data_IF_901303094620
#
_entry.id   IF_901303094620
#
_cell.length_a   1.000
_cell.length_b   1.000
_cell.length_c   1.000
_cell.angle_alpha   90.00
_cell.angle_beta   90.00
_cell.angle_gamma   90.00
#
_symmetry.space_group_name_H-M   'P 1'
#
loop_
_entity.id
_entity.type
_entity.pdbx_description
1 polymer ?
#
# COMPACT_ATOMS: atom_id res chain seq x y z
N UNK A 1 25.79 18.56 -6.05
CA UNK A 1 26.63 18.21 -4.92
C UNK A 1 25.73 18.31 -3.47
N UNK A 2 25.25 16.99 -3.18
CA UNK A 2 24.42 17.33 -1.73
C UNK A 2 25.82 16.61 -0.78
N UNK A 3 25.35 17.56 0.26
CA UNK A 3 26.71 17.26 1.66
C UNK A 3 26.65 16.15 2.08
N UNK A 4 27.21 15.14 2.77
CA UNK A 4 27.26 14.33 3.14
C UNK A 4 26.92 14.74 4.42
N UNK A 5 26.64 15.96 5.19
CA UNK A 5 25.75 16.30 6.01
C UNK A 5 24.24 16.06 6.17
N UNK A 6 23.77 16.14 4.95
CA UNK A 6 22.54 16.22 4.29
C UNK A 6 21.73 15.15 4.76
N UNK A 7 22.50 13.97 4.23
CA UNK A 7 21.92 12.01 4.43
C UNK A 7 22.17 11.63 5.91
N UNK A 8 22.32 11.97 6.35
CA UNK A 8 23.08 11.68 8.17
C UNK A 8 21.83 12.39 9.22
N UNK A 9 20.97 13.18 8.88
CA UNK A 9 19.48 13.24 9.83
C UNK A 9 18.71 13.00 9.77
N UNK A 10 17.87 12.50 7.89
CA UNK A 10 17.36 11.58 7.74
C UNK A 10 17.41 9.90 8.55
N UNK A 11 18.47 9.79 8.67
CA UNK A 11 19.13 8.44 9.08
C UNK A 11 18.85 8.56 10.93
N UNK A 12 18.85 9.34 11.44
CA UNK A 12 19.13 10.02 12.40
C UNK A 12 17.15 9.82 13.03
N UNK A 13 16.41 9.89 12.21
CA UNK A 13 14.75 9.88 12.52
C UNK A 13 14.43 8.44 13.23
N UNK A 14 14.81 7.51 12.65
CA UNK A 14 14.83 6.28 12.98
C UNK A 14 15.38 4.72 12.85
N UNK A 15 16.56 5.12 12.57
CA UNK A 15 17.72 3.95 12.45
C UNK A 15 18.38 4.03 13.63
N UNK A 16 17.53 4.03 14.96
CA UNK A 16 18.14 3.62 16.52
C UNK A 16 18.16 2.05 16.61
N UNK A 17 18.96 1.36 15.89
CA UNK A 17 19.43 0.01 16.67
C UNK A 17 18.68 -0.22 18.62
N UNK A 18 18.26 -0.88 18.83
CA UNK A 18 17.97 -1.07 19.74
C UNK A 18 19.58 -1.57 21.05
N UNK A 19 20.61 -1.82 20.66
CA UNK A 19 21.88 -1.83 21.18
C UNK A 19 22.63 -1.08 20.70
N UNK A 20 22.24 0.23 21.25
CA UNK A 20 23.85 0.98 22.39
C UNK A 20 22.94 1.94 23.56
N UNK A 21 22.94 0.94 24.58
CA UNK A 21 22.95 1.50 25.86
C UNK A 21 24.39 2.06 26.22
N UNK A 22 25.23 1.82 25.22
CA UNK A 22 27.06 1.79 26.05
C UNK A 22 27.56 3.44 25.89
N UNK A 23 27.04 4.00 25.02
CA UNK A 23 27.59 5.68 24.49
C UNK A 23 27.09 6.51 25.07
N UNK A 24 26.30 6.37 26.00
CA UNK A 24 25.49 7.56 26.75
C UNK A 24 25.96 8.31 28.03
N UNK A 25 27.31 8.13 28.28
CA UNK A 25 28.38 8.24 29.49
C UNK A 25 28.88 10.18 29.22
N UNK A 26 28.62 10.74 27.99
CA UNK A 26 29.15 11.80 28.33
C UNK A 26 28.23 12.88 26.99
N UNK A 27 26.66 13.38 27.98
CA UNK A 27 25.52 14.39 27.17
C UNK A 27 25.45 15.10 28.53
N UNK A 28 26.08 16.30 28.21
CA UNK A 28 25.60 17.27 29.62
C UNK A 28 23.80 17.26 29.54
N UNK A 29 23.61 17.99 30.64
CA UNK A 29 22.26 17.94 31.52
C UNK A 29 21.38 18.96 29.77
N UNK A 30 22.24 19.77 29.89
CA UNK A 30 20.87 20.77 28.96
C UNK A 30 20.87 20.00 27.40
N UNK A 31 22.21 18.80 26.99
CA UNK A 31 21.78 18.48 25.64
C UNK A 31 20.86 17.40 26.18
N UNK A 32 20.98 16.41 27.17
CA UNK A 32 19.76 15.24 27.17
C UNK A 32 18.80 16.00 27.68
N UNK A 33 18.21 17.06 28.29
CA UNK A 33 16.84 17.70 28.22
C UNK A 33 16.50 18.50 26.56
N UNK A 34 17.25 18.89 26.05
CA UNK A 34 17.16 19.27 24.42
C UNK A 34 17.09 18.10 23.84
N UNK A 35 17.36 17.11 23.95
CA UNK A 35 17.21 15.86 22.92
C UNK A 35 15.71 15.29 23.70
N UNK A 36 16.05 15.27 24.83
CA UNK A 36 14.61 14.81 25.56
C UNK A 36 13.51 14.87 24.94
N UNK A 37 13.65 16.31 24.91
CA UNK A 37 12.58 17.26 24.30
C UNK A 37 12.21 17.81 23.05
N UNK A 38 12.82 16.94 22.38
CA UNK A 38 12.70 16.75 20.65
C UNK A 38 11.39 15.87 20.14
N UNK A 39 10.57 16.63 19.11
CA UNK A 39 9.77 16.32 18.66
C UNK A 39 9.94 14.61 18.04
N UNK A 40 11.24 14.12 17.51
CA UNK A 40 11.56 13.17 17.34
C UNK A 40 11.71 12.16 18.67
N UNK A 41 11.98 12.44 19.44
CA UNK A 41 12.32 11.28 20.85
C UNK A 41 10.65 11.48 21.21
N UNK A 42 9.81 12.04 21.27
CA UNK A 42 8.60 12.20 21.80
C UNK A 42 7.85 11.48 20.77
N UNK A 43 7.98 11.49 19.67
CA UNK A 43 7.12 10.42 18.59
C UNK A 43 7.77 9.15 18.82
N UNK A 44 9.21 8.75 18.89
CA UNK A 44 9.75 7.81 19.43
C UNK A 44 9.24 7.00 20.77
N UNK A 45 8.87 8.02 21.45
CA UNK A 45 8.80 7.02 22.96
C UNK A 45 7.19 6.52 22.94
N UNK A 46 6.56 7.78 22.30
CA UNK A 46 4.99 7.27 21.97
C UNK A 46 4.76 6.13 21.25
N UNK A 47 5.69 5.78 19.83
CA UNK A 47 6.05 4.59 19.09
C UNK A 47 6.02 3.40 19.65
N UNK A 48 7.00 3.28 20.74
CA UNK A 48 7.37 2.25 21.72
C UNK A 48 6.34 1.98 22.47
N UNK A 49 5.60 2.80 22.75
CA UNK A 49 4.20 2.50 24.42
C UNK A 49 3.57 1.80 22.79
N UNK A 50 3.01 2.46 22.16
CA UNK A 50 1.66 1.18 21.30
C UNK A 50 2.14 0.19 20.75
N UNK A 51 3.60 0.31 20.32
CA UNK A 51 4.21 -1.05 20.50
C UNK A 51 3.95 -2.32 21.09
N UNK A 52 4.19 -1.83 22.49
CA UNK A 52 4.36 -2.64 23.90
C UNK A 52 2.76 -2.73 23.85
N UNK A 53 2.33 -2.09 23.49
CA UNK A 53 0.71 -1.62 23.93
C UNK A 53 0.20 -3.37 23.28
N UNK A 54 0.33 -3.06 21.88
CA UNK A 54 -0.37 -3.88 20.89
C UNK A 54 0.03 -5.27 20.95
N UNK A 55 1.61 -5.49 21.63
CA UNK A 55 2.24 -6.75 21.96
C UNK A 55 1.88 -7.53 23.11
N UNK A 56 1.13 -6.61 24.28
CA UNK A 56 1.00 -7.06 25.38
C UNK A 56 -0.92 -6.92 25.38
N UNK A 57 -1.48 -6.22 24.11
CA UNK A 57 -3.23 -6.90 24.42
C UNK A 57 -3.49 -7.34 23.23
N UNK A 58 -4.43 -8.41 22.96
CA UNK A 58 -5.14 -8.82 21.92
C UNK A 58 -4.36 -9.62 20.75
N UNK A 59 -4.27 -11.48 21.63
CA UNK A 59 -3.28 -11.61 20.47
C UNK A 59 -1.95 -11.14 19.45
N UNK A 60 -1.68 -10.35 20.61
CA UNK A 60 0.02 -9.66 20.20
C UNK A 60 0.18 -9.26 19.38
N UNK A 61 -0.73 -8.49 18.16
CA UNK A 61 -1.22 -8.30 16.68
C UNK A 61 -1.08 -6.85 16.80
N UNK A 62 -0.33 -5.97 16.04
CA UNK A 62 -0.29 -4.46 15.72
C UNK A 62 -1.32 -4.85 14.71
N UNK A 63 -1.99 -3.80 14.23
CA UNK A 63 -2.86 -3.77 13.38
C UNK A 63 -2.37 -2.72 12.25
N UNK A 64 -2.80 -2.81 11.21
CA UNK A 64 -2.47 -2.15 9.93
C UNK A 64 -3.26 -1.57 9.75
N UNK A 65 -4.29 -0.99 10.49
CA UNK A 65 -5.81 -0.08 9.88
C UNK A 65 -6.12 0.29 11.50
N UNK A 66 -6.62 1.53 11.44
CA UNK A 66 -7.70 1.76 12.75
C UNK A 66 -9.09 2.19 12.21
N UNK A 67 -9.73 2.12 12.79
CA UNK A 67 -11.27 2.99 12.62
C UNK A 67 -11.21 3.99 13.35
N UNK A 68 -12.21 4.64 12.69
CA UNK A 68 -11.85 6.13 13.67
C UNK A 68 -12.12 6.35 15.43
N UNK A 69 -12.78 5.53 15.38
CA UNK A 69 -13.31 5.07 16.80
C UNK A 69 -11.96 4.76 17.63
N UNK A 70 -11.05 3.64 16.95
CA UNK A 70 -10.12 3.13 17.74
C UNK A 70 -8.89 3.85 17.85
N UNK A 71 -8.72 4.64 16.36
CA UNK A 71 -7.50 5.83 16.73
C UNK A 71 -8.19 6.88 17.73
N UNK A 72 -9.20 7.35 18.01
CA UNK A 72 -9.44 7.86 18.36
C UNK A 72 -9.12 7.69 20.42
N UNK A 73 -9.83 6.40 20.53
CA UNK A 73 -9.52 5.66 21.91
C UNK A 73 -8.38 5.58 22.05
N UNK A 74 -7.22 4.90 21.38
CA UNK A 74 -5.79 5.36 21.45
C UNK A 74 -4.65 6.35 21.46
N UNK A 75 -5.82 7.51 20.82
CA UNK A 75 -5.04 9.11 21.13
C UNK A 75 -5.73 9.43 22.68
N UNK A 76 -6.94 9.22 23.43
CA UNK A 76 -6.98 10.00 24.26
C UNK A 76 -6.30 9.15 25.13
N UNK A 77 -5.45 7.57 24.88
CA UNK A 77 -5.05 6.60 25.93
C UNK A 77 -3.55 7.59 26.25
N UNK A 78 -2.80 7.42 25.07
CA UNK A 78 -1.38 7.41 24.98
C UNK A 78 -0.76 9.03 24.52
N UNK A 79 -2.01 9.51 24.12
CA UNK A 79 -1.56 10.87 23.67
C UNK A 79 -2.50 12.05 23.34
N UNK A 80 -2.94 12.31 24.94
CA UNK A 80 -4.42 12.80 25.14
C UNK A 80 -3.73 14.29 25.34
N UNK A 81 -2.81 14.87 25.41
CA UNK A 81 -2.65 16.14 25.51
C UNK A 81 -1.72 16.65 24.26
N UNK A 82 -1.71 15.43 23.29
CA UNK A 82 -0.51 15.78 22.32
C UNK A 82 -1.17 16.05 21.16
N UNK A 83 -0.51 17.13 20.33
CA UNK A 83 -0.81 17.30 18.75
C UNK A 83 -1.38 15.84 17.88
N UNK A 84 -2.32 16.37 16.99
CA UNK A 84 -2.89 15.12 15.85
C UNK A 84 -0.93 14.50 15.41
N UNK A 85 -0.09 15.75 15.07
CA UNK A 85 0.86 15.04 14.18
C UNK A 85 1.90 14.22 15.21
N UNK A 86 2.08 14.64 16.65
CA UNK A 86 2.81 13.72 17.19
C UNK A 86 2.34 12.14 17.18
N UNK A 87 0.82 11.96 17.38
CA UNK A 87 0.18 10.74 17.44
C UNK A 87 0.14 9.92 16.00
N UNK A 88 0.03 10.96 14.99
CA UNK A 88 0.33 10.27 13.98
C UNK A 88 1.67 9.62 12.96
N UNK A 89 2.22 10.32 13.51
CA UNK A 89 4.10 10.21 13.65
C UNK A 89 4.67 8.74 14.10
N UNK A 90 3.79 8.75 15.08
CA UNK A 90 4.14 7.47 16.14
C UNK A 90 3.32 6.34 15.22
N UNK A 91 2.51 6.94 15.14
CA UNK A 91 1.52 5.61 14.12
C UNK A 91 2.31 5.13 12.94
N UNK A 92 3.40 5.92 12.21
CA UNK A 92 4.21 5.77 11.12
C UNK A 92 5.56 4.65 11.67
N UNK A 93 5.29 5.26 12.87
CA UNK A 93 6.79 4.13 13.32
C UNK A 93 6.18 2.41 13.34
N UNK A 94 4.87 2.77 13.57
CA UNK A 94 4.55 0.95 13.59
C UNK A 94 4.20 0.35 12.45
N UNK A 95 3.68 1.46 11.33
CA UNK A 95 4.08 1.06 10.34
C UNK A 95 5.24 0.58 9.69
N UNK A 96 6.10 1.56 10.23
CA UNK A 96 7.41 1.15 9.53
C UNK A 96 8.02 -0.56 10.39
N UNK A 97 7.32 -1.18 10.59
CA UNK A 97 7.61 -2.67 11.02
C UNK A 97 7.32 -3.59 10.80
N UNK A 98 6.37 -3.23 9.39
CA UNK A 98 6.07 -4.03 8.75
C UNK A 98 6.72 -4.11 7.36
N UNK A 99 7.85 -3.20 6.70
CA UNK A 99 8.85 -3.27 6.12
C UNK A 99 9.04 -4.24 5.49
N UNK A 100 9.21 -4.94 4.68
CA UNK A 100 9.71 -6.39 4.16
C UNK A 100 11.40 -5.82 3.30
N UNK A 101 12.58 -6.07 3.71
CA UNK A 101 13.50 -4.94 2.69
C UNK A 101 14.75 -5.55 2.68
N UNK A 102 15.49 -5.04 2.09
CA UNK A 102 17.30 -5.19 1.74
C UNK A 102 17.35 -4.07 2.62
N UNK A 103 17.32 -2.64 2.63
CA UNK A 103 17.72 -1.77 2.43
C UNK A 103 16.98 -0.45 4.04
N UNK A 104 16.24 0.71 3.39
CA UNK A 104 15.70 1.02 4.98
C UNK A 104 14.16 1.36 4.99
N UNK A 105 13.61 1.11 5.95
CA UNK A 105 12.33 1.45 6.45
C UNK A 105 11.74 2.58 6.24
N UNK A 106 10.30 2.66 5.58
CA UNK A 106 9.88 3.39 5.05
C UNK A 106 8.52 3.32 5.95
N UNK A 107 7.92 4.22 6.18
CA UNK A 107 6.40 4.34 6.70
C UNK A 107 5.98 5.04 6.59
N UNK A 108 4.20 5.02 6.63
CA UNK A 108 3.26 5.85 6.11
C UNK A 108 1.78 5.36 6.67
N UNK A 109 1.41 6.91 6.71
CA UNK A 109 0.09 6.57 7.52
C UNK A 109 -0.97 7.06 6.66
N UNK A 110 -2.06 7.05 6.01
CA UNK A 110 -2.72 7.49 5.22
C UNK A 110 -4.37 7.75 6.12
N UNK A 111 -5.07 8.98 6.51
CA UNK A 111 -5.90 9.26 7.16
C UNK A 111 -7.09 10.10 6.02
N UNK A 112 -8.57 8.96 6.19
CA UNK A 112 -9.27 9.12 5.32
C UNK A 112 -10.74 10.40 5.15
N UNK A 113 -11.13 10.66 5.07
CA UNK A 113 -12.52 11.70 5.10
C UNK A 113 -13.29 10.87 5.87
N UNK A 114 -13.42 9.23 6.51
CA UNK A 114 -13.93 9.04 7.41
C UNK A 114 -13.30 9.07 8.63
N UNK A 115 -12.15 9.36 9.01
CA UNK A 115 -10.91 9.29 10.03
C UNK A 115 -10.56 8.28 10.21
N UNK A 116 -10.62 7.27 9.57
CA UNK A 116 -9.73 5.78 9.23
C UNK A 116 -8.68 5.92 9.09
N UNK A 117 -7.53 5.17 9.63
CA UNK A 117 -6.29 4.95 9.83
C UNK A 117 -5.83 3.89 8.91
N UNK A 118 -4.96 4.03 7.32
CA UNK A 118 -4.66 2.94 7.25
C UNK A 118 -2.87 3.09 6.74
N UNK A 119 -2.41 2.13 7.47
CA UNK A 119 -0.63 1.91 7.54
C UNK A 119 -0.10 1.45 5.77
N UNK A 120 1.16 1.77 5.73
CA UNK A 120 1.46 1.55 4.13
C UNK A 120 2.83 1.60 5.00
N UNK A 121 3.55 0.15 4.11
CA UNK A 121 5.28 0.35 4.46
C UNK A 121 5.50 -0.28 3.21
N UNK A 122 6.93 0.36 2.74
CA UNK A 122 7.54 -0.23 1.78
C UNK A 122 7.61 -2.47 1.55
N UNK A 123 7.51 -2.62 0.65
CA UNK A 123 8.36 -4.36 -0.01
C UNK A 123 9.06 -4.10 -0.70
N UNK A 124 9.96 -4.69 -0.26
CA UNK A 124 11.05 -5.40 -1.46
C UNK A 124 11.40 -6.52 -1.33
N UNK A 125 11.31 -7.61 -2.21
CA UNK A 125 11.76 -8.49 -2.42
C UNK A 125 13.30 -8.71 -3.05
N UNK A 126 14.51 -9.76 -2.07
CA UNK A 126 14.98 -9.99 -3.28
C UNK A 126 15.36 -10.53 -4.46
N UNK A 127 15.93 -9.92 -5.48
CA UNK A 127 15.99 -11.12 -7.03
C UNK A 127 14.89 -10.72 -7.90
N UNK A 128 13.69 -9.59 -7.20
CA UNK A 128 13.03 -9.11 -7.77
C UNK A 128 13.76 -7.57 -8.57
N UNK A 129 12.66 -7.31 -10.14
CA UNK A 129 13.37 -5.60 -10.48
C UNK A 129 13.15 -4.93 -9.58
N UNK A 130 13.77 -3.55 -9.55
CA UNK A 130 13.07 -2.48 -8.47
C UNK A 130 11.94 -1.61 -9.23
N UNK A 131 11.33 -2.25 -10.47
CA UNK A 131 10.25 -1.87 -11.03
C UNK A 131 8.95 -2.66 -9.82
N UNK A 132 9.49 -3.56 -9.43
CA UNK A 132 8.46 -4.64 -8.58
C UNK A 132 8.22 -3.97 -7.11
N UNK A 133 9.45 -2.99 -7.03
CA UNK A 133 9.09 -2.38 -5.21
C UNK A 133 7.59 -1.50 -4.69
N UNK A 134 7.17 -1.62 -3.97
CA UNK A 134 5.54 -1.14 -2.70
C UNK A 134 6.63 0.00 -2.60
N UNK A 135 5.83 1.34 -2.96
CA UNK A 135 6.27 2.11 -1.48
C UNK A 135 5.56 2.60 -0.29
N UNK A 136 5.76 2.93 0.43
CA UNK A 136 4.98 3.11 1.72
C UNK A 136 3.59 3.65 1.14
N UNK A 137 4.12 4.44 1.11
CA UNK A 137 2.63 5.07 -0.27
C UNK A 137 1.89 4.95 -0.48
N UNK A 138 2.27 4.00 -1.78
CA UNK A 138 1.76 3.33 -2.52
C UNK A 138 0.88 2.17 -1.62
N UNK A 139 1.27 1.43 -0.99
CA UNK A 139 0.81 0.57 0.20
C UNK A 139 -0.57 1.19 1.06
N UNK A 140 0.01 2.43 1.37
CA UNK A 140 -1.23 3.17 2.25
C UNK A 140 -2.21 3.34 1.55
N UNK A 141 -2.64 3.55 0.66
CA UNK A 141 -3.23 3.82 -1.12
C UNK A 141 -3.84 2.98 -0.97
N UNK A 142 -3.44 1.86 -0.91
CA UNK A 142 -3.20 0.27 -1.66
C UNK A 142 -4.36 -0.06 -0.47
N UNK A 143 -3.95 -0.12 0.63
CA UNK A 143 -4.82 -1.13 2.22
C UNK A 143 -6.19 0.40 2.46
N UNK A 144 -6.23 1.43 2.24
CA UNK A 144 -7.33 2.34 2.20
C UNK A 144 -8.08 1.53 1.08
N UNK A 145 -7.82 1.46 0.20
CA UNK A 145 -8.86 0.46 -1.14
C UNK A 145 -9.02 -0.75 -0.98
N UNK A 146 -8.80 -1.15 0.16
CA UNK A 146 -9.54 -2.60 0.25
C UNK A 146 -10.57 -2.81 1.06
N UNK A 147 -11.46 -3.69 0.57
CA UNK A 147 -12.90 -3.67 1.05
C UNK A 147 -12.91 -4.48 2.60
N UNK A 148 -13.40 -4.37 3.29
CA UNK A 148 -13.72 -4.75 4.62
C UNK A 148 -14.86 -5.32 4.61
N UNK A 149 -14.99 -6.50 6.12
CA UNK A 149 -16.55 -6.53 5.86
C UNK A 149 -17.66 -5.76 6.67
N UNK A 150 -16.95 -4.83 7.56
CA UNK A 150 -17.05 -4.07 8.68
C UNK A 150 -17.44 -2.05 7.87
N UNK A 151 -16.62 -2.25 6.71
CA UNK A 151 -17.07 -1.14 5.67
C UNK A 151 -16.32 -1.15 4.39
N UNK A 152 -17.12 0.42 3.78
CA UNK A 152 -17.09 0.03 2.29
C UNK A 152 -15.47 0.36 2.36
N UNK A 153 -15.16 0.49 1.32
CA UNK A 153 -13.70 1.31 1.17
C UNK A 153 -13.34 2.64 0.67
N UNK A 154 -12.16 3.38 0.83
CA UNK A 154 -11.87 4.52 1.56
C UNK A 154 -11.87 4.98 0.00
N UNK A 155 -12.46 6.41 -0.69
CA UNK A 155 -12.87 7.06 -1.74
C UNK A 155 -11.69 8.07 -2.10
N UNK A 156 -11.38 9.08 -0.42
CA UNK A 156 -10.66 9.92 -0.33
C UNK A 156 -9.77 10.07 0.96
N UNK A 157 -8.20 10.11 0.38
CA UNK A 157 -7.43 10.50 1.49
C UNK A 157 -7.56 12.12 1.67
N UNK A 158 -7.20 12.45 2.89
CA UNK A 158 -7.12 13.86 3.18
C UNK A 158 -5.84 14.32 3.73
N UNK A 159 -5.17 13.24 4.90
CA UNK A 159 -3.76 13.56 5.35
C UNK A 159 -3.27 12.49 4.97
N UNK A 160 -2.06 12.21 4.25
CA UNK A 160 -0.76 10.84 4.22
C UNK A 160 0.39 11.63 5.10
N UNK A 161 0.41 11.04 5.79
CA UNK A 161 2.00 11.23 6.62
C UNK A 161 3.17 9.86 6.48
N UNK A 162 4.33 10.50 6.11
CA UNK A 162 4.93 9.51 5.28
C UNK A 162 6.48 9.73 5.93
N UNK A 163 7.58 8.79 6.28
CA UNK A 163 8.99 8.69 6.88
C UNK A 163 9.85 9.48 7.07
N UNK A 164 9.70 9.98 5.29
CA UNK A 164 10.46 10.67 4.27
C UNK A 164 10.20 11.59 2.90
N UNK A 165 10.54 12.16 2.74
CA UNK A 165 9.68 12.83 1.55
C UNK A 165 9.00 12.10 0.22
N UNK A 166 8.07 12.21 0.16
CA UNK A 166 7.39 11.05 -1.40
C UNK A 166 8.16 11.45 -2.50
N UNK A 167 9.07 10.15 -3.13
CA UNK A 167 9.38 10.52 -4.14
C UNK A 167 8.73 10.56 -5.43
N UNK A 168 9.06 10.81 -6.80
CA UNK A 168 8.54 11.60 -8.13
C UNK A 168 7.51 10.21 -8.68
N UNK A 169 7.82 8.72 -8.21
CA UNK A 169 6.91 8.08 -8.64
C UNK A 169 5.53 8.48 -7.34
N UNK A 170 5.60 8.07 -6.55
CA UNK A 170 4.58 8.29 -5.27
C UNK A 170 4.09 9.97 -5.54
N UNK A 171 4.70 10.76 -5.87
CA UNK A 171 3.67 12.30 -6.01
C UNK A 171 2.75 12.06 -7.69
N UNK A 172 3.32 11.24 -8.22
CA UNK A 172 2.37 10.95 -9.97
C UNK A 172 1.58 9.85 -9.69
N UNK A 173 1.60 8.97 -8.70
CA UNK A 173 0.59 7.82 -8.03
C UNK A 173 -0.39 8.40 -7.33
N UNK A 174 -0.48 9.79 -6.62
CA UNK A 174 -1.31 10.67 -5.60
C UNK A 174 -2.27 10.90 -6.56
N UNK A 175 -1.29 11.84 -7.72
CA UNK A 175 -2.25 12.41 -8.47
C UNK A 175 -3.59 11.51 -9.31
N UNK A 176 -3.53 10.48 -8.80
CA UNK A 176 -4.64 9.83 -10.26
C UNK A 176 -5.17 8.44 -9.25
N UNK A 177 -4.43 8.34 -7.78
CA UNK A 177 -5.32 7.37 -7.02
C UNK A 177 -5.92 7.77 -6.26
N UNK A 178 -6.44 8.80 -5.48
CA UNK A 178 -6.78 10.15 -4.81
C UNK A 178 -8.03 10.65 -5.16
N UNK A 179 -9.45 10.56 -5.02
CA UNK A 179 -10.65 10.72 -5.60
C UNK A 179 -10.36 12.41 -5.58
N UNK A 180 -9.65 13.72 -4.73
CA UNK A 180 -9.45 14.40 -5.47
C UNK A 180 -8.01 15.07 -4.65
N UNK A 181 -7.29 15.41 -5.60
CA UNK A 181 -5.78 15.96 -5.93
C UNK A 181 -5.11 17.36 -4.89
N UNK A 182 -6.23 18.23 -5.05
CA UNK A 182 -6.39 19.38 -3.94
C UNK A 182 -6.44 19.07 -2.79
N UNK A 183 -7.37 17.86 -2.32
CA UNK A 183 -7.49 17.87 -0.95
C UNK A 183 -6.91 17.21 -0.11
N UNK A 184 -5.32 16.16 -0.40
CA UNK A 184 -4.58 15.69 -0.21
C UNK A 184 -3.53 16.92 0.99
N UNK A 185 -3.55 16.52 2.13
CA UNK A 185 -2.40 17.02 2.79
C UNK A 185 -1.19 15.97 2.94
N UNK A 186 0.04 16.41 2.68
CA UNK A 186 1.10 15.45 2.97
C UNK A 186 2.49 15.80 4.00
N UNK A 187 2.45 14.84 5.14
CA UNK A 187 2.94 15.77 5.93
C UNK A 187 4.01 14.91 6.41
N UNK A 188 5.47 14.80 6.10
CA UNK A 188 6.59 14.29 6.76
C UNK A 188 8.46 15.20 7.11
N UNK A 189 8.76 14.81 7.49
CA UNK A 189 10.02 15.18 8.03
C UNK A 189 11.63 15.59 6.76
N UNK A 190 11.33 16.63 7.03
CA UNK A 190 12.44 17.49 6.18
C UNK A 190 13.77 18.46 6.86
N UNK A 191 14.89 18.46 7.21
CA UNK A 191 15.84 19.25 7.57
C UNK A 191 15.72 19.77 8.67
N UNK A 192 15.13 18.99 9.86
CA UNK A 192 14.41 18.44 11.16
C UNK A 192 13.24 19.46 11.54
N UNK A 193 12.76 19.86 10.12
CA UNK A 193 11.32 20.50 10.13
C UNK A 193 10.36 19.22 10.10
N UNK A 194 8.73 19.58 10.38
CA UNK A 194 7.67 19.06 9.41
C UNK A 194 7.24 19.68 8.35
N UNK A 195 7.54 19.04 7.01
CA UNK A 195 6.47 20.02 5.74
C UNK A 195 5.18 19.57 5.88
N UNK A 196 4.33 20.35 6.01
CA UNK A 196 3.25 20.48 5.72
C UNK A 196 2.54 20.64 3.80
N UNK A 197 2.35 19.66 3.18
CA UNK A 197 2.16 20.65 1.87
C UNK A 197 1.14 20.00 1.20
N UNK A 198 0.51 20.34 -0.18
CA UNK A 198 -0.51 20.00 -1.13
C UNK A 198 0.13 19.49 -2.03
N UNK A 199 0.12 18.04 -2.19
CA UNK A 199 0.49 17.49 -3.15
C UNK A 199 0.61 18.40 -4.82
N UNK A 200 0.41 19.03 -5.13
CA UNK A 200 0.51 19.78 -6.05
C UNK A 200 1.50 21.09 -6.35
N UNK A 201 2.05 21.40 -4.78
CA UNK A 201 3.41 22.21 -4.34
C UNK A 201 4.66 21.18 -4.47
N UNK A 202 4.30 19.52 -4.03
CA UNK A 202 5.21 18.96 -4.35
C UNK A 202 5.57 18.28 -5.66
N UNK A 203 4.48 18.33 -6.70
CA UNK A 203 5.22 17.92 -8.00
C UNK A 203 4.65 19.41 -8.91
N UNK A 204 5.84 19.67 -9.52
CA UNK A 204 5.82 20.68 -10.73
C UNK A 204 6.03 20.61 -11.86
N UNK A 205 4.98 21.15 -12.35
CA UNK A 205 4.04 21.44 -13.74
C UNK A 205 3.54 19.60 -14.07
N UNK A 206 3.00 18.91 -13.50
CA UNK A 206 2.66 17.54 -12.71
C UNK A 206 2.17 16.93 -14.40
N UNK A 207 2.36 15.52 -14.69
CA UNK A 207 1.60 15.31 -16.12
C UNK A 207 0.37 14.10 -15.18
N UNK A 208 -0.61 14.69 -15.97
CA UNK A 208 -1.98 14.10 -15.41
C UNK A 208 -2.97 13.62 -16.62
N UNK A 209 -4.11 13.19 -16.15
CA UNK A 209 -5.11 13.24 -17.07
C UNK A 209 -5.55 14.00 -18.10
N UNK A 210 -5.32 15.30 -17.44
CA UNK A 210 -5.47 15.97 -18.75
C UNK A 210 -4.27 16.67 -19.59
N UNK A 211 -3.24 16.06 -19.63
CA UNK A 211 -2.60 16.43 -20.52
C UNK A 211 -2.38 15.06 -21.70
N UNK A 212 -3.06 14.15 -21.67
CA UNK A 212 -3.67 12.96 -22.11
C UNK A 212 -3.99 13.26 -23.39
N UNK A 213 -4.90 14.48 -23.00
CA UNK A 213 -5.77 14.71 -24.42
C UNK A 213 -5.49 16.17 -25.06
N UNK A 214 -4.33 17.18 -24.26
CA UNK A 214 -3.88 18.44 -25.72
C UNK A 214 -3.56 17.80 -26.36
N UNK A 215 -3.44 16.75 -27.30
CA UNK A 215 -3.61 16.57 -28.88
C UNK A 215 -4.62 15.63 -29.45
N UNK A 216 -5.71 14.87 -28.44
CA UNK A 216 -6.36 14.53 -29.52
C UNK A 216 -7.12 14.84 -30.54
N UNK A 217 -6.34 15.03 -32.08
CA UNK A 217 -6.83 15.72 -33.21
C UNK A 217 -7.91 15.69 -33.43
N UNK A 218 -8.93 14.88 -32.57
CA UNK A 218 -10.78 15.11 -32.84
C UNK A 218 -11.64 15.56 -31.60
N UNK A 219 -10.74 15.99 -30.78
CA UNK A 219 -11.07 16.77 -29.44
C UNK A 219 -10.36 17.62 -29.24
N UNK A 220 -10.59 18.98 -29.72
CA UNK A 220 -9.81 20.50 -29.40
C UNK A 220 -10.31 21.19 -28.66
N UNK A 221 -10.98 20.97 -27.50
CA UNK A 221 -11.40 20.86 -26.23
C UNK A 221 -10.59 21.32 -24.94
N UNK A 222 -9.98 22.15 -24.59
CA UNK A 222 -9.09 22.24 -23.57
C UNK A 222 -9.72 21.84 -22.30
N UNK A 223 -11.17 21.36 -22.19
CA UNK A 223 -11.68 20.99 -21.09
C UNK A 223 -12.31 18.98 -20.58
N UNK A 224 -11.21 18.70 -21.63
CA UNK A 224 -11.49 17.19 -21.42
C UNK A 224 -10.79 16.41 -19.70
N UNK A 225 -11.60 17.26 -18.67
CA UNK A 225 -10.97 15.92 -17.09
C UNK A 225 -11.66 14.62 -18.13
N UNK A 226 -10.78 13.51 -17.78
CA UNK A 226 -11.05 12.15 -18.07
C UNK A 226 -11.57 12.04 -16.59
N UNK A 227 -12.75 11.91 -16.03
CA UNK A 227 -12.70 11.75 -14.35
C UNK A 227 -12.50 10.09 -14.35
N UNK A 228 -12.26 9.47 -13.00
CA UNK A 228 -12.15 8.41 -12.89
C UNK A 228 -13.10 7.51 -12.19
N UNK A 229 -13.25 6.45 -11.82
CA UNK A 229 -14.35 5.43 -11.12
C UNK A 229 -14.09 4.66 -10.59
N UNK A 230 -14.97 4.41 -9.53
CA UNK A 230 -15.17 2.66 -9.02
C UNK A 230 -15.76 1.90 -10.45
N UNK A 231 -15.35 0.42 -11.30
CA UNK A 231 -15.89 -0.25 -12.15
C UNK A 231 -17.49 -0.98 -11.63
N UNK A 232 -18.08 0.08 -11.45
CA UNK A 232 -19.48 -0.97 -10.61
C UNK A 232 -20.16 -1.96 -11.97
N UNK A 233 -21.14 -2.92 -11.61
CA UNK A 233 -21.18 -3.74 -11.91
C UNK A 233 -22.28 -4.22 -13.26
N UNK A 234 -22.13 -3.61 -13.75
CA UNK A 234 -22.94 -3.38 -15.43
C UNK A 234 -22.42 -4.58 -16.25
N UNK A 235 -20.89 -4.32 -16.55
CA UNK A 235 -20.58 -5.21 -18.07
C UNK A 235 -20.25 -6.09 -17.36
N UNK A 236 -18.94 -6.31 -17.14
CA UNK A 236 -18.39 -7.43 -16.77
C UNK A 236 -18.98 -8.57 -15.94
N UNK A 237 -20.17 -8.17 -15.30
CA UNK A 237 -21.13 -9.61 -14.43
C UNK A 237 -21.76 -9.94 -15.75
N UNK A 238 -22.19 -8.52 -16.32
CA UNK A 238 -23.00 -9.61 -17.64
C UNK A 238 -22.37 -10.67 -18.75
N UNK A 239 -21.05 -10.45 -18.87
CA UNK A 239 -19.92 -11.28 -19.53
C UNK A 239 -19.37 -11.99 -19.30
N UNK A 240 -19.13 -12.13 -17.41
CA UNK A 240 -18.74 -13.01 -16.99
C UNK A 240 -19.69 -14.34 -16.43
N UNK A 241 -20.59 -14.14 -17.09
CA UNK A 241 -22.13 -15.16 -17.10
C UNK A 241 -21.34 -16.45 -18.05
N UNK A 242 -20.40 -16.52 -19.08
CA UNK A 242 -19.72 -18.04 -19.57
C UNK A 242 -18.99 -18.68 -18.50
N UNK A 243 -18.76 -18.74 -17.26
CA UNK A 243 -18.11 -18.89 -16.64
C UNK A 243 -18.66 -19.48 -15.67
N UNK A 244 -19.92 -20.49 -16.03
CA UNK A 244 -20.35 -21.70 -15.62
C UNK A 244 -19.48 -21.93 -14.35
N UNK A 245 -20.75 -21.36 -13.11
CA UNK A 245 -20.10 -21.54 -11.36
C UNK A 245 -18.78 -21.46 -11.34
N UNK A 246 -18.39 -20.35 -11.10
CA UNK A 246 -17.49 -19.79 -10.82
C UNK A 246 -16.78 -20.24 -9.70
N UNK A 247 -15.66 -20.46 -9.46
CA UNK A 247 -14.40 -21.37 -8.15
C UNK A 247 -15.06 -19.69 -7.13
N UNK A 248 -14.61 -19.93 -5.73
CA UNK A 248 -15.00 -18.90 -4.74
C UNK A 248 -13.30 -17.82 -4.97
N UNK A 249 -12.44 -18.17 -5.71
CA UNK A 249 -10.99 -17.99 -5.67
C UNK A 249 -11.14 -16.97 -7.19
N UNK A 250 -11.63 -17.18 -8.52
CA UNK A 250 -12.16 -16.50 -9.58
C UNK A 250 -13.14 -15.60 -9.31
N UNK A 251 -14.45 -15.47 -8.43
CA UNK A 251 -15.45 -14.92 -8.25
C UNK A 251 -14.49 -13.99 -6.96
N UNK A 252 -13.84 -14.07 -6.32
CA UNK A 252 -12.69 -12.49 -5.79
C UNK A 252 -11.97 -12.28 -6.46
N UNK A 253 -11.45 -12.92 -7.54
CA UNK A 253 -10.58 -12.02 -8.65
C UNK A 253 -11.45 -11.23 -9.45
N UNK A 254 -13.33 -11.43 -10.02
CA UNK A 254 -13.81 -11.42 -10.90
C UNK A 254 -14.34 -9.48 -9.79
N UNK A 255 -14.26 -9.91 -8.56
CA UNK A 255 -14.61 -8.62 -7.43
C UNK A 255 -13.87 -7.68 -7.17
N UNK A 256 -12.75 -7.94 -7.09
CA UNK A 256 -11.58 -7.22 -7.15
C UNK A 256 -11.45 -6.55 -8.42
N UNK A 257 -11.50 -7.17 -9.51
CA UNK A 257 -11.36 -6.40 -10.94
C UNK A 257 -12.36 -5.43 -11.08
N UNK A 258 -14.02 -5.57 -10.83
CA UNK A 258 -14.52 -4.62 -10.64
C UNK A 258 -14.79 -3.30 -9.61
N UNK A 259 -13.81 -3.52 -8.41
CA UNK A 259 -13.43 -3.09 -7.69
C UNK A 259 -12.05 -1.89 -8.15
N UNK A 260 -11.92 -2.21 -9.50
CA UNK A 260 -10.84 -1.02 -10.10
C UNK A 260 -10.75 0.19 -10.07
N UNK A 261 -9.87 1.02 -9.97
CA UNK A 261 -10.37 2.81 -9.72
C UNK A 261 -8.98 2.82 -11.24
N UNK A 262 -10.07 3.18 -11.91
CA UNK A 262 -9.47 3.50 -13.76
C UNK A 262 -10.09 4.55 -14.63
N UNK A 263 -9.41 4.89 -15.63
CA UNK A 263 -9.95 5.71 -16.75
C UNK A 263 -11.26 5.38 -16.84
N UNK A 264 -12.56 6.44 -16.66
CA UNK A 264 -14.00 5.63 -17.36
C UNK A 264 -13.81 5.80 -18.87
N UNK A 265 -13.00 5.67 -19.81
CA UNK A 265 -13.03 6.11 -20.67
C UNK A 265 -12.20 4.58 -21.32
N UNK A 266 -11.71 4.08 -21.06
CA UNK A 266 -10.99 2.88 -21.25
C UNK A 266 -11.52 1.34 -20.07
N UNK A 267 -11.68 1.94 -18.95
CA UNK A 267 -12.26 0.54 -18.07
C UNK A 267 -11.86 -0.57 -18.46
N UNK A 268 -10.18 -0.76 -17.51
CA UNK A 268 -9.29 -1.60 -17.65
C UNK A 268 -9.78 -1.98 -16.60
N UNK A 269 -10.42 -3.33 -16.82
CA UNK A 269 -10.75 -4.17 -15.16
C UNK A 269 -9.88 -5.26 -15.06
N UNK A 270 -9.25 -4.99 -13.88
CA UNK A 270 -7.41 -5.57 -13.62
C UNK A 270 -7.78 -6.12 -12.07
N UNK A 271 -8.18 -7.44 -11.79
CA UNK A 271 -8.12 -8.13 -10.77
C UNK A 271 -7.01 -9.07 -10.30
N UNK A 272 -6.88 -9.64 -9.19
CA UNK A 272 -6.07 -10.76 -8.92
C UNK A 272 -6.29 -11.11 -7.73
N UNK A 273 -6.90 -12.60 -7.57
CA UNK A 273 -7.03 -13.04 -6.34
C UNK A 273 -5.91 -14.38 -6.02
N UNK A 274 -4.93 -14.50 -4.65
CA UNK A 274 -4.73 -15.54 -4.07
C UNK A 274 -4.79 -15.95 -3.16
N UNK A 275 -5.23 -17.68 -3.25
CA UNK A 275 -5.66 -18.89 -2.46
C UNK A 275 -4.12 -19.01 -1.95
N UNK A 276 -4.05 -19.35 -1.11
CA UNK A 276 -2.94 -19.78 0.18
C UNK A 276 -3.19 -20.72 0.69
N UNK A 277 -2.69 -22.04 1.03
CA UNK A 277 -2.34 -23.11 2.31
C UNK A 277 -1.69 -22.51 3.31
N UNK A 278 -1.68 -22.38 4.61
CA UNK A 278 -0.72 -22.44 5.24
C UNK A 278 -0.07 -23.37 6.21
N UNK A 279 1.19 -23.43 7.14
CA UNK A 279 1.63 -24.72 7.57
C UNK A 279 0.78 -25.41 8.44
N UNK A 280 0.03 -24.75 9.29
CA UNK A 280 -1.53 -25.07 9.95
C UNK A 280 -2.75 -25.94 8.98
N UNK A 281 -2.03 -26.08 7.63
CA UNK A 281 -3.40 -26.37 7.00
C UNK A 281 -4.42 -25.29 6.39
N UNK A 282 -5.04 -23.94 7.19
CA UNK A 282 -5.64 -23.13 6.45
C UNK A 282 -5.70 -22.43 5.57
N UNK A 283 -6.31 -22.48 5.05
CA UNK A 283 -6.93 -22.03 3.30
C UNK A 283 -7.63 -20.44 3.39
N UNK A 284 -6.94 -19.40 3.09
CA UNK A 284 -7.52 -18.37 2.65
C UNK A 284 -7.05 -17.78 1.67
N UNK A 285 -8.07 -16.50 0.74
CA UNK A 285 -8.42 -16.18 0.04
C UNK A 285 -8.11 -14.92 0.12
N UNK A 286 -7.26 -13.61 -0.75
CA UNK A 286 -6.59 -12.37 -0.55
C UNK A 286 -7.17 -12.31 -1.98
N UNK A 287 -7.48 -10.84 -1.99
CA UNK A 287 -7.89 -9.96 -3.38
C UNK A 287 -7.45 -8.94 -3.72
N UNK A 288 -6.92 -8.59 -5.16
CA UNK A 288 -6.49 -6.46 -4.99
C UNK A 288 -7.02 -6.38 -6.27
N UNK A 289 -7.44 -5.25 -6.45
CA UNK A 289 -7.76 -4.39 -7.68
C UNK A 289 -6.67 -3.26 -8.20
N UNK A 290 -6.78 -3.18 -9.16
CA UNK A 290 -6.09 -2.43 -10.00
C UNK A 290 -6.44 -0.55 -10.06
N UNK A 291 -5.16 0.30 -9.72
CA UNK A 291 -5.48 1.47 -9.23
C UNK A 291 -4.86 2.06 -10.33
N UNK A 292 -4.99 2.87 -11.70
CA UNK A 292 -4.62 3.33 -12.64
C UNK A 292 -3.93 4.50 -12.08
N UNK A 293 -2.58 5.22 -12.75
CA UNK A 293 -2.30 6.47 -12.68
C UNK A 293 -1.71 6.70 -14.22
N UNK A 294 -2.10 8.01 -14.53
CA UNK A 294 -2.19 8.91 -16.35
C UNK A 294 -0.02 7.99 -16.83
N UNK A 295 0.59 7.76 -15.70
CA UNK A 295 1.80 7.17 -16.15
C UNK A 295 1.79 5.56 -15.80
N UNK A 296 1.26 4.44 -16.39
CA UNK A 296 1.09 3.27 -16.11
C UNK A 296 2.14 2.67 -15.01
N UNK A 297 3.36 2.84 -15.05
CA UNK A 297 4.27 3.19 -14.29
C UNK A 297 4.44 2.80 -13.25
N UNK A 298 3.45 3.74 -12.58
CA UNK A 298 3.38 4.25 -11.18
C UNK A 298 1.82 3.80 -10.60
N UNK A 299 0.89 2.99 -11.82
CA UNK A 299 -0.26 2.36 -11.50
C UNK A 299 0.03 1.55 -9.40
N UNK A 300 -0.58 1.49 -8.69
CA UNK A 300 -0.85 0.69 -7.63
C UNK A 300 -1.49 -1.00 -8.83
N UNK A 301 -0.69 -1.89 -8.60
CA UNK A 301 -1.15 -2.96 -9.09
C UNK A 301 -2.20 -4.10 -7.92
N UNK A 302 -3.08 -5.19 -8.56
CA UNK A 302 -3.27 -5.73 -7.55
C UNK A 302 -2.68 -6.45 -6.49
N UNK A 303 -1.58 -7.02 -6.38
CA UNK A 303 -0.21 -7.58 -5.73
C UNK A 303 -0.12 -6.87 -4.47
N UNK A 304 -0.34 -5.61 -4.61
CA UNK A 304 0.26 -4.86 -3.31
C UNK A 304 -0.65 -4.53 -2.68
N UNK A 305 -2.46 -4.74 -2.52
CA UNK A 305 -3.35 -5.43 -1.66
C UNK A 305 -3.56 -6.11 -1.10
N UNK A 306 -2.81 -7.95 -1.94
CA UNK A 306 -2.85 -8.43 -1.79
C UNK A 306 -2.19 -8.71 -0.34
N UNK A 307 -0.47 -8.33 -0.74
CA UNK A 307 0.16 -8.72 -0.16
C UNK A 307 0.41 -7.69 1.59
N UNK A 308 -0.74 -6.76 1.01
CA UNK A 308 -0.64 -5.79 2.70
C UNK A 308 -2.16 -6.73 3.33
N UNK A 309 -2.67 -7.00 2.80
CA UNK A 309 -3.85 -8.08 3.15
C UNK A 309 -3.26 -9.05 3.88
N UNK A 310 -2.22 -10.07 3.28
CA UNK A 310 -0.95 -11.26 3.85
C UNK A 310 -1.07 -10.54 5.49
N UNK A 311 0.36 -9.45 5.76
CA UNK A 311 0.51 -9.13 6.58
C UNK A 311 -0.42 -8.32 7.68
N UNK A 312 -1.53 -7.76 7.30
CA UNK A 312 -2.98 -7.76 7.91
C UNK A 312 -2.95 -9.14 8.69
N UNK A 313 -3.30 -10.41 7.95
CA UNK A 313 -3.28 -11.49 8.57
C UNK A 313 -2.32 -12.31 9.10
N UNK A 314 -1.47 -11.87 9.55
CA UNK A 314 0.14 -12.07 10.01
C UNK A 314 0.74 -13.66 9.65
N UNK A 315 0.81 -13.48 8.13
CA UNK A 315 1.53 -14.33 7.38
C UNK A 315 2.62 -13.81 7.11
N UNK A 316 3.99 -14.51 7.48
CA UNK A 316 4.94 -14.51 7.16
C UNK A 316 5.63 -14.88 5.58
N UNK A 317 6.68 -13.74 5.29
CA UNK A 317 6.96 -14.18 3.58
C UNK A 317 8.75 -15.20 3.81
N UNK A 318 9.32 -15.93 3.12
CA UNK A 318 9.75 -16.85 3.22
C UNK A 318 11.19 -16.60 3.66
N UNK A 319 11.36 -15.23 2.61
CA UNK A 319 12.84 -14.72 2.46
C UNK A 319 13.27 -13.36 3.21
N UNK A 320 12.31 -12.80 4.24
CA UNK A 320 12.03 -11.25 4.90
C UNK A 320 11.40 -11.19 5.59
N UNK A 321 11.83 -11.63 6.86
CA UNK A 321 10.79 -11.60 8.37
C UNK A 321 10.53 -9.88 8.48
N UNK A 322 10.09 -9.45 8.50
CA UNK A 322 9.54 -8.42 9.99
C UNK A 322 8.52 -9.21 10.88
N UNK A 323 9.90 -10.23 12.05
CA UNK A 323 9.31 -11.04 13.46
C UNK A 323 8.10 -9.42 13.90
N UNK A 324 6.74 -9.64 13.46
CA UNK A 324 6.09 -8.76 14.64
C UNK A 324 4.46 -8.99 14.35
N UNK A 325 4.29 -9.10 13.64
CA UNK A 325 2.71 -9.55 13.59
C UNK A 325 2.17 -10.65 13.49
N UNK A 326 2.33 -11.60 14.65
CA UNK A 326 0.89 -13.02 14.80
C UNK A 326 1.34 -14.21 14.10
N UNK A 327 1.67 -15.17 14.54
CA UNK A 327 1.83 -16.56 14.75
C UNK A 327 3.24 -16.91 13.89
N UNK A 328 3.62 -15.79 12.53
CA UNK A 328 4.77 -16.16 12.36
C UNK A 328 4.65 -17.05 11.33
N UNK A 329 3.12 -17.32 10.43
CA UNK A 329 2.39 -18.81 10.08
C UNK A 329 3.26 -18.43 8.65
N UNK A 330 3.79 -19.87 7.90
CA UNK A 330 4.01 -19.87 7.10
C UNK A 330 3.26 -20.64 5.64
N UNK A 331 3.55 -19.14 4.42
CA UNK A 331 2.43 -19.79 3.56
C UNK A 331 3.30 -21.32 3.04
N UNK A 332 2.42 -22.00 2.34
CA UNK A 332 3.48 -23.75 2.29
C UNK A 332 2.77 -23.99 0.73
N UNK A 333 2.06 -23.48 0.34
CA UNK A 333 1.26 -23.71 -1.10
C UNK A 333 0.34 -22.18 -1.59
N UNK A 334 0.35 -21.63 -2.81
CA UNK A 334 -0.65 -20.80 -3.24
C UNK A 334 -1.19 -20.82 -4.65
N UNK A 335 -1.98 -20.49 -4.91
CA UNK A 335 -2.51 -20.08 -6.46
C UNK A 335 -2.80 -19.34 -6.78
N UNK A 336 -3.30 -18.77 -7.69
CA UNK A 336 -3.96 -17.37 -8.21
C UNK A 336 -4.50 -17.29 -9.22
N UNK A 337 -5.70 -16.32 -9.59
CA UNK A 337 -6.20 -15.93 -10.31
C UNK A 337 -6.68 -14.56 -11.02
N UNK A 338 -5.92 -14.43 -12.09
CA UNK A 338 -6.14 -12.98 -12.58
C UNK A 338 -7.56 -13.16 -13.66
N UNK A 339 -7.94 -11.34 -13.68
CA UNK A 339 -8.76 -10.89 -14.57
C UNK A 339 -7.99 -9.73 -15.23
N UNK A 340 -8.09 -9.78 -16.38
CA UNK A 340 -8.07 -8.76 -17.17
C UNK A 340 -8.31 -8.66 -18.90
N UNK A 341 -8.49 -7.43 -19.39
CA UNK A 341 -9.13 -7.51 -21.31
C UNK A 341 -7.58 -8.06 -22.14
N UNK A 342 -8.03 -8.86 -23.12
CA UNK A 342 -7.52 -9.50 -23.95
C UNK A 342 -6.96 -8.38 -24.85
N UNK A 343 -7.38 -7.46 -25.02
CA UNK A 343 -6.91 -5.95 -25.84
C UNK A 343 -6.57 -5.35 -25.27
N UNK A 344 -5.52 -5.56 -23.86
CA UNK A 344 -4.94 -4.89 -23.01
C UNK A 344 -3.49 -5.23 -23.69
N UNK A 345 -2.36 -4.33 -23.71
CA UNK A 345 -1.31 -4.57 -24.43
C UNK A 345 -0.37 -4.90 -23.68
N UNK A 346 -0.30 -4.93 -22.32
CA UNK A 346 0.17 -4.80 -21.00
C UNK A 346 -0.50 -6.07 -19.95
N UNK A 347 0.42 -7.02 -19.60
CA UNK A 347 -0.50 -8.07 -18.61
C UNK A 347 0.89 -8.19 -17.44
N UNK A 348 0.09 -8.10 -16.51
CA UNK A 348 0.39 -8.46 -15.03
C UNK A 348 0.96 -9.98 -14.72
N UNK A 349 1.17 -10.84 -16.06
CA UNK A 349 0.85 -11.99 -14.95
C UNK A 349 2.29 -12.79 -14.66
N UNK A 350 3.39 -11.98 -15.40
CA UNK A 350 4.43 -12.58 -14.74
C UNK A 350 4.83 -11.94 -13.80
N UNK A 351 5.03 -10.91 -13.18
CA UNK A 351 5.08 -10.11 -12.00
C UNK A 351 4.07 -10.81 -10.80
N UNK A 352 2.50 -11.06 -11.05
CA UNK A 352 2.03 -11.90 -10.30
C UNK A 352 2.41 -13.67 -10.05
N UNK A 353 2.98 -13.94 -11.02
CA UNK A 353 3.97 -15.15 -11.08
C UNK A 353 4.82 -15.53 -9.98
N UNK A 354 5.62 -14.31 -10.09
CA UNK A 354 7.03 -14.03 -9.59
C UNK A 354 6.79 -13.93 -8.16
N UNK A 355 5.84 -12.75 -7.85
CA UNK A 355 5.32 -12.51 -6.32
C UNK A 355 4.63 -13.76 -5.55
N UNK A 356 3.80 -14.45 -6.22
CA UNK A 356 3.17 -15.51 -5.71
C UNK A 356 4.28 -16.73 -5.42
N UNK A 357 5.39 -16.62 -6.11
CA UNK A 357 6.82 -17.90 -5.97
C UNK A 357 7.28 -17.00 -4.71
N UNK A 358 7.36 -16.24 -4.96
CA UNK A 358 8.23 -14.97 -3.73
C UNK A 358 7.21 -15.56 -2.10
N UNK A 359 6.15 -15.54 -2.42
CA UNK A 359 5.59 -15.68 -0.80
C UNK A 359 5.12 -17.15 -0.42
N UNK A 360 5.20 -18.05 -1.48
CA UNK A 360 4.93 -19.80 -0.60
C UNK A 360 5.89 -20.11 -0.81
N UNK A 361 6.01 -20.90 -0.21
CA UNK A 361 6.68 -22.59 -0.16
C UNK A 361 7.36 -23.10 -1.12
N UNK A 362 5.68 -23.98 -1.82
CA UNK A 362 5.45 -24.47 -3.13
C UNK A 362 4.95 -23.86 -3.74
N UNK A 363 5.04 -23.40 -5.14
CA UNK A 363 4.12 -22.95 -6.40
C UNK A 363 3.59 -24.16 -7.08
N UNK A 364 2.28 -24.48 -7.28
CA UNK A 364 1.81 -25.44 -7.60
C UNK A 364 1.32 -25.20 -9.03
N UNK A 365 2.10 -24.46 -9.21
CA UNK A 365 1.72 -24.09 -11.32
C UNK A 365 0.09 -23.84 -11.28
N UNK A 366 -0.59 -22.83 -10.99
CA UNK A 366 -1.78 -22.35 -11.66
C UNK A 366 -2.04 -20.95 -11.13
N UNK A 367 -1.71 -19.98 -11.97
CA UNK A 367 -1.66 -18.47 -12.24
C UNK A 367 -2.68 -18.86 -13.17
N UNK A 368 -4.15 -19.21 -12.83
CA UNK A 368 -5.17 -19.18 -14.10
C UNK A 368 -5.54 -17.64 -14.61
N UNK A 369 -5.63 -16.96 -15.79
CA UNK A 369 -6.13 -16.48 -16.15
C UNK A 369 -7.28 -15.99 -17.22
N UNK A 370 -8.08 -15.76 -16.22
CA UNK A 370 -9.64 -14.93 -16.74
C UNK A 370 -9.50 -13.96 -17.84
N UNK A 371 -9.65 -13.54 -19.26
CA UNK A 371 -9.74 -12.97 -19.78
C UNK A 371 -11.38 -12.29 -20.81
N UNK A 372 -11.37 -11.28 -20.90
CA UNK A 372 -12.75 -10.56 -21.37
C UNK A 372 -11.98 -9.87 -22.52
N UNK A 373 -12.91 -10.13 -23.64
CA UNK A 373 -12.48 -9.25 -24.76
C UNK A 373 -13.60 -7.99 -24.16
N UNK A 374 -13.03 -6.57 -24.65
CA UNK A 374 -13.82 -5.74 -24.91
C UNK A 374 -15.46 -5.89 -25.52
N UNK A 375 -15.26 -6.88 -26.10
CA UNK A 375 -16.37 -7.46 -27.16
C UNK A 375 -17.28 -8.42 -26.53
N UNK A 376 -16.41 -9.22 -25.37
CA UNK A 376 -16.98 -11.01 -25.66
C UNK A 376 -15.77 -11.60 -24.11
N UNK A 377 -16.19 -13.08 -23.45
CA UNK A 377 -15.26 -13.56 -22.50
C UNK A 377 -14.37 -14.78 -23.56
N UNK A 378 -13.36 -15.28 -23.07
CA UNK A 378 -12.38 -16.36 -23.14
C UNK A 378 -11.74 -16.64 -21.89
N UNK A 379 -11.67 -17.94 -21.84
CA UNK A 379 -11.35 -18.86 -20.71
C UNK A 379 -10.01 -19.42 -21.76
N UNK A 380 -8.51 -18.80 -20.72
CA UNK A 380 -7.39 -19.32 -21.82
C UNK A 380 -6.62 -20.31 -21.12
N UNK A 381 -7.04 -21.64 -21.19
CA UNK A 381 -6.28 -22.64 -20.39
C UNK A 381 -5.52 -22.89 -20.83
N UNK A 382 -3.77 -22.63 -19.72
CA UNK A 382 -2.84 -23.13 -20.15
C UNK A 382 -2.55 -24.43 -20.20
N UNK A 383 -2.38 -24.71 -21.08
CA UNK A 383 -2.36 -26.42 -21.80
C UNK A 383 -1.11 -26.30 -22.11
N UNK A 384 0.04 -26.42 -21.34
CA UNK A 384 1.90 -26.49 -21.08
C UNK A 384 1.70 -26.30 -22.85
N UNK A 385 2.77 -26.07 -23.48
CA UNK A 385 3.99 -25.42 -24.28
C UNK A 385 5.17 -25.40 -24.03
N UNK A 386 6.14 -25.94 -23.77
CA UNK A 386 7.63 -25.99 -23.81
C UNK A 386 8.32 -25.02 -22.93
#
# INVERSE_FOLDING_TARGET
MHSKSDQIYCKQFYNLKIEEKSKATEISKKTRKSFNDSIENQVYKLALQLIKYYKNTGNGKIPVQLTAKEATELKNRFAKNETNDLFYFALIGLAREFSINYSDKVGAVAITSTGNIYFGFNIEFPGLDVSSFIHAEQAAVANARIPRADRAMEKQIDFLYVSAAPCGSCRQMLLNANGNVNKINIRFPYNGQIIDEKLPHLIKLPFGDLDLNLFDIRDVSFSGIKKRKVLQDGFLSKRLSDVSAPTPIQEAAIRAALQGYTNKDIESYRGTAVELISETGRSEIFAGSYIESTGANHSIRPITQILVGLLDAGYNFRETSPVMNGHGERIVDARAVMVQGDDYPFSSLSETVLFVKKIAGSFTNRVELLTYERYSIKSSGNKDKD
#
